data_IF_557630491944
#
_entry.id   IF_557630491944
#
_cell.length_a   1.000
_cell.length_b   1.000
_cell.length_c   1.000
_cell.angle_alpha   90.00
_cell.angle_beta   90.00
_cell.angle_gamma   90.00
#
_symmetry.space_group_name_H-M   'P 1'
#
loop_
_entity.id
_entity.type
_entity.pdbx_description
1 polymer ?
#
# COMPACT_ATOMS: atom_id res chain seq x y z
N UNK A 1 13.41 4.97 7.40
CA UNK A 1 12.28 3.63 6.97
C UNK A 1 12.88 2.97 6.44
N UNK A 2 12.66 1.94 6.73
CA UNK A 2 13.88 0.46 6.17
C UNK A 2 13.18 -0.24 4.79
N UNK A 3 13.20 0.09 3.54
CA UNK A 3 12.61 -0.22 2.40
C UNK A 3 13.01 -2.00 2.10
N UNK A 4 13.39 -2.48 2.71
CA UNK A 4 14.12 -3.87 2.83
C UNK A 4 13.45 -4.63 3.96
N UNK A 5 12.82 -3.84 4.61
CA UNK A 5 12.48 -4.79 5.90
C UNK A 5 11.05 -5.44 6.10
N UNK A 6 10.47 -6.57 5.79
CA UNK A 6 9.26 -7.06 5.64
C UNK A 6 8.59 -6.93 6.18
N UNK A 7 8.63 -6.41 7.67
CA UNK A 7 7.42 -5.56 8.65
C UNK A 7 7.03 -4.76 7.94
N UNK A 8 7.73 -3.67 6.83
CA UNK A 8 7.04 -2.38 6.65
C UNK A 8 6.00 -3.10 5.49
N UNK A 9 6.08 -4.22 4.55
CA UNK A 9 4.82 -4.90 3.93
C UNK A 9 3.81 -4.96 4.73
N UNK A 10 4.30 -5.68 5.83
CA UNK A 10 2.46 -5.97 6.80
C UNK A 10 2.00 -4.86 7.06
N UNK A 11 3.03 -3.72 7.59
CA UNK A 11 2.28 -2.02 7.74
C UNK A 11 1.42 -1.66 6.36
N UNK A 12 2.13 -1.65 5.67
CA UNK A 12 1.88 -1.21 4.41
C UNK A 12 0.29 -1.89 3.86
N UNK A 13 -0.25 -3.05 3.96
CA UNK A 13 -1.12 -3.91 4.00
C UNK A 13 -2.10 -3.52 5.13
N UNK A 14 -1.96 -3.46 6.64
CA UNK A 14 -2.35 -2.93 7.70
C UNK A 14 -3.30 -1.62 7.28
N UNK A 15 -2.75 -0.78 6.84
CA UNK A 15 -2.95 0.79 6.15
C UNK A 15 -4.15 0.42 4.92
N UNK A 16 -3.75 -0.06 4.19
CA UNK A 16 -4.39 -0.14 3.12
C UNK A 16 -5.76 -0.81 3.70
N UNK A 17 -5.59 -2.17 4.17
CA UNK A 17 -7.04 -2.66 5.10
C UNK A 17 -7.80 -1.42 5.64
N UNK A 18 -7.27 -0.59 6.82
CA UNK A 18 -7.72 0.36 7.09
C UNK A 18 -8.42 1.28 6.59
N UNK A 19 -7.94 2.01 5.20
CA UNK A 19 -8.08 2.65 4.72
C UNK A 19 -9.48 2.18 3.69
N UNK A 20 -9.23 0.97 3.02
CA UNK A 20 -10.49 -0.15 3.05
C UNK A 20 -11.88 0.74 3.78
N UNK A 21 -12.55 0.19 4.61
CA UNK A 21 -12.81 -0.25 5.95
C UNK A 21 -13.40 1.51 5.77
N UNK A 22 -12.70 2.89 5.85
CA UNK A 22 -12.87 3.93 5.66
C UNK A 22 -13.20 4.37 4.61
N UNK A 23 -13.65 3.42 3.18
CA UNK A 23 -14.30 3.77 2.16
C UNK A 23 -13.07 4.92 1.67
N UNK A 24 -11.71 5.07 1.48
CA UNK A 24 -10.59 5.78 1.25
C UNK A 24 -9.35 5.25 0.37
N UNK A 25 -10.01 3.55 -0.13
CA UNK A 25 -8.84 3.87 -1.06
C UNK A 25 -8.52 4.04 -2.40
N UNK A 26 -9.81 4.94 -2.84
CA UNK A 26 -9.37 5.49 -4.21
C UNK A 26 -8.58 7.01 -3.77
N UNK A 27 -8.99 7.55 -2.60
CA UNK A 27 -8.02 8.40 -2.58
C UNK A 27 -6.50 8.31 -2.22
N UNK A 28 -6.14 7.32 -1.60
CA UNK A 28 -5.01 6.80 -1.82
C UNK A 28 -4.69 6.13 -3.03
N UNK A 29 -5.23 5.62 -3.71
CA UNK A 29 -4.49 5.18 -5.05
C UNK A 29 -4.61 6.70 -5.89
N UNK A 30 -5.16 7.87 -6.03
CA UNK A 30 -5.02 8.94 -6.46
C UNK A 30 -3.98 9.60 -5.87
N UNK A 31 -2.96 9.93 -4.89
CA UNK A 31 -2.46 10.03 -4.03
C UNK A 31 -0.92 9.71 -4.46
N UNK A 32 -1.28 8.25 -4.35
CA UNK A 32 0.17 7.16 -4.93
C UNK A 32 0.60 7.47 -6.14
N UNK A 33 -0.55 7.19 -7.28
CA UNK A 33 0.01 7.71 -8.44
C UNK A 33 -0.15 5.88 -8.63
N UNK A 34 -0.12 4.50 -8.06
CA UNK A 34 0.24 3.58 -8.45
C UNK A 34 -0.84 3.04 -9.44
N UNK A 35 0.17 1.93 -10.07
CA UNK A 35 -0.38 1.46 -11.58
C UNK A 35 -1.35 0.66 -11.30
N UNK A 36 -2.63 0.56 -11.70
CA UNK A 36 -3.65 0.30 -11.35
C UNK A 36 -5.02 0.45 -10.22
N UNK A 37 -4.18 1.43 -10.14
CA UNK A 37 -5.06 2.24 -8.75
C UNK A 37 -6.01 1.32 -8.07
N UNK A 38 -6.87 1.56 -7.65
CA UNK A 38 -7.57 0.57 -6.74
C UNK A 38 -7.59 -0.67 -6.29
N UNK A 39 -7.30 -1.42 -7.98
CA UNK A 39 -7.42 -3.16 -8.12
C UNK A 39 -6.14 -3.29 -7.33
N UNK A 40 -5.14 -2.38 -7.70
CA UNK A 40 -3.44 -2.59 -6.91
C UNK A 40 -3.60 -2.92 -5.74
N UNK A 41 -4.52 -1.79 -5.11
CA UNK A 41 -4.44 -1.50 -3.71
C UNK A 41 -4.73 -2.96 -3.01
N UNK A 42 -5.95 -3.39 -3.54
CA UNK A 42 -6.40 -4.48 -3.26
C UNK A 42 -5.62 -5.55 -3.14
N UNK A 43 -4.97 -5.86 -4.57
CA UNK A 43 -4.27 -6.76 -4.99
C UNK A 43 -3.14 -6.99 -3.86
N UNK A 44 -2.73 -5.86 -3.34
CA UNK A 44 -1.32 -5.61 -2.46
C UNK A 44 -1.99 -6.54 -0.87
N UNK A 45 -3.12 -5.33 -0.69
CA UNK A 45 -3.48 -5.45 0.64
C UNK A 45 -3.91 -7.04 0.90
N UNK A 46 -4.05 -7.68 0.40
CA UNK A 46 -5.01 -9.01 0.11
C UNK A 46 -3.50 -10.31 -0.22
N UNK A 47 -2.26 -10.23 -0.86
CA UNK A 47 -1.25 -10.47 -1.04
C UNK A 47 -0.31 -10.60 -0.13
N UNK A 48 0.55 -12.01 -0.05
CA UNK A 48 1.67 -11.95 0.82
C UNK A 48 3.18 -11.84 -0.01
N UNK A 49 3.11 -11.58 -1.08
CA UNK A 49 4.28 -11.44 -2.14
C UNK A 49 4.90 -9.89 -1.40
N UNK A 50 6.29 -9.87 -1.64
CA UNK A 50 6.90 -8.53 -1.48
C UNK A 50 6.48 -7.86 -2.60
N UNK A 51 6.82 -6.51 -1.77
CA UNK A 51 6.10 -5.66 -2.55
C UNK A 51 7.86 -4.92 -3.13
N UNK A 52 7.39 -4.57 -4.55
CA UNK A 52 8.49 -3.63 -4.98
C UNK A 52 9.59 -2.54 -4.47
N UNK A 53 10.42 -2.06 -3.91
CA UNK A 53 10.88 -1.11 -3.78
C UNK A 53 10.45 0.28 -3.64
N UNK A 54 10.15 0.36 -5.20
CA UNK A 54 9.53 1.73 -5.13
C UNK A 54 8.12 1.98 -5.03
N UNK A 55 7.10 0.95 -5.26
CA UNK A 55 5.56 1.06 -4.41
C UNK A 55 5.81 0.66 -2.88
N UNK A 56 6.95 0.16 -2.44
CA UNK A 56 7.23 0.03 -0.98
C UNK A 56 7.51 1.64 -0.42
N UNK A 57 8.22 2.22 -1.12
CA UNK A 57 8.42 3.55 -0.43
C UNK A 57 7.43 4.37 -0.98
N UNK A 58 6.78 4.81 -2.07
CA UNK A 58 5.75 5.72 -2.53
C UNK A 58 4.21 5.69 -1.56
N UNK A 59 4.02 3.79 -1.18
CA UNK A 59 2.90 3.58 0.05
C UNK A 59 3.37 4.13 1.36
N UNK A 60 4.40 3.81 1.55
CA UNK A 60 4.43 4.39 3.02
C UNK A 60 5.25 5.19 3.19
N UNK A 61 5.21 6.17 2.16
CA UNK A 61 4.95 7.78 2.52
C UNK A 61 3.63 8.38 2.43
N UNK A 62 3.43 7.57 1.56
CA UNK A 62 1.46 8.23 2.00
C UNK A 62 0.34 7.37 2.81
N UNK A 63 1.17 6.69 3.62
CA UNK A 63 -0.18 5.89 4.40
C UNK A 63 0.62 5.39 6.17
N UNK A 64 1.18 6.61 6.16
CA UNK A 64 1.99 7.15 7.53
C UNK A 64 0.65 7.52 8.50
#
# INVERSE_FOLDING_TARGET
MNLTDPKQDERIRTALRSADKKGRLQVVAAVTGIAGGVAELRRIMNSTEELAVMDRGMLAIHLN
#
